data_IF_287578658853
#
_entry.id   IF_287578658853
#
_cell.length_a   1.000
_cell.length_b   1.000
_cell.length_c   1.000
_cell.angle_alpha   90.00
_cell.angle_beta   90.00
_cell.angle_gamma   90.00
#
_symmetry.space_group_name_H-M   'P 1'
#
loop_
_entity.id
_entity.type
_entity.pdbx_description
1 polymer ?
#
# COMPACT_ATOMS: atom_id res chain seq x y z
N UNK A 1 -11.56 -1.79 -14.49
CA UNK A 1 -10.80 -2.34 -14.48
C UNK A 1 -9.11 -1.84 -14.76
N UNK A 2 -8.31 -1.97 -13.57
CA UNK A 2 -6.83 -0.91 -13.66
C UNK A 2 -6.24 -1.65 -14.67
N UNK A 3 -5.67 -0.60 -15.43
CA UNK A 3 -4.93 -1.15 -16.52
C UNK A 3 -3.72 -2.05 -16.09
N UNK A 4 -3.15 -2.76 -16.86
CA UNK A 4 -2.17 -3.72 -16.65
C UNK A 4 -0.48 -2.61 -16.56
N UNK A 5 0.28 -2.48 -15.46
CA UNK A 5 1.47 -2.18 -15.24
C UNK A 5 2.26 -2.03 -16.98
N UNK A 6 2.79 -1.12 -17.33
CA UNK A 6 3.91 -1.38 -18.44
C UNK A 6 5.23 -2.97 -17.90
N UNK A 7 5.49 -2.85 -19.02
CA UNK A 7 7.11 -3.96 -18.86
C UNK A 7 8.49 -2.69 -18.30
N UNK A 8 8.35 -1.49 -18.29
CA UNK A 8 9.03 -0.44 -17.78
C UNK A 8 8.99 -0.73 -16.40
N UNK A 9 7.81 -0.01 -15.71
CA UNK A 9 7.17 -0.23 -14.33
C UNK A 9 7.47 -1.43 -13.94
N UNK A 10 7.22 -2.33 -14.05
CA UNK A 10 7.32 -3.68 -13.38
C UNK A 10 8.78 -4.04 -13.26
N UNK A 11 9.64 -3.74 -14.45
CA UNK A 11 11.03 -4.47 -14.69
C UNK A 11 12.03 -3.06 -13.45
N UNK A 12 11.09 -1.74 -12.64
CA UNK A 12 11.53 -0.79 -12.06
C UNK A 12 11.16 -0.96 -10.76
N UNK A 13 10.13 -1.96 -10.48
CA UNK A 13 9.80 -2.23 -9.48
C UNK A 13 10.48 -3.14 -8.54
N UNK A 14 10.36 -4.17 -9.33
CA UNK A 14 10.67 -5.29 -9.17
C UNK A 14 12.88 -4.85 -8.91
N UNK A 15 13.54 -4.16 -9.61
CA UNK A 15 14.83 -4.12 -9.16
C UNK A 15 14.92 -3.08 -8.29
N UNK A 16 14.44 -2.19 -7.93
CA UNK A 16 14.46 -1.97 -6.82
C UNK A 16 13.60 -1.93 -5.47
N UNK A 17 12.51 -2.69 -5.15
CA UNK A 17 12.06 -3.69 -4.30
C UNK A 17 13.19 -4.16 -3.02
N UNK A 18 14.54 -4.63 -3.66
CA UNK A 18 15.55 -5.06 -2.31
C UNK A 18 16.10 -4.12 -1.89
N UNK A 19 16.08 -2.45 -2.47
CA UNK A 19 16.56 -1.49 -1.69
C UNK A 19 15.45 -0.79 -0.82
N UNK A 20 14.25 -1.32 -1.26
CA UNK A 20 13.28 -0.80 -0.50
C UNK A 20 12.67 -2.04 0.90
N UNK A 21 13.16 -3.11 0.35
CA UNK A 21 13.60 -4.07 1.64
C UNK A 21 14.36 -4.32 2.63
N UNK A 22 15.27 -3.49 2.58
CA UNK A 22 16.34 -2.73 3.37
C UNK A 22 16.28 -1.65 4.47
N UNK A 23 15.22 -1.03 3.94
CA UNK A 23 14.79 0.46 3.99
C UNK A 23 12.90 0.47 4.72
N UNK A 24 12.59 -1.20 4.36
CA UNK A 24 11.26 -0.72 4.87
C UNK A 24 10.47 -0.35 6.07
N UNK A 25 11.41 -0.84 6.93
CA UNK A 25 10.45 -0.10 8.33
C UNK A 25 10.74 1.09 8.55
N UNK A 26 11.83 1.93 7.79
CA UNK A 26 11.68 3.27 7.78
C UNK A 26 10.84 3.81 6.98
N UNK A 27 11.21 3.23 5.87
CA UNK A 27 9.83 3.66 4.78
C UNK A 27 8.75 4.08 5.61
N UNK A 28 7.83 2.60 6.21
CA UNK A 28 6.52 2.54 6.51
C UNK A 28 6.43 3.68 8.14
N UNK A 29 7.55 3.58 8.38
CA UNK A 29 7.75 4.70 9.93
C UNK A 29 7.23 6.10 9.30
N UNK A 30 8.11 6.48 8.45
CA UNK A 30 8.48 7.59 7.92
C UNK A 30 6.92 7.82 7.15
N UNK A 31 6.51 6.72 6.35
CA UNK A 31 4.97 7.28 5.67
C UNK A 31 3.80 7.32 6.78
N UNK A 32 3.86 6.93 7.97
CA UNK A 32 2.87 7.04 9.15
C UNK A 32 3.09 8.32 9.58
N UNK A 33 4.18 8.47 9.92
CA UNK A 33 4.58 10.17 10.92
C UNK A 33 3.82 11.07 9.43
N UNK A 34 3.86 11.13 8.68
CA UNK A 34 3.20 11.53 7.17
C UNK A 34 1.48 11.45 7.07
N UNK A 35 1.27 10.30 7.07
CA UNK A 35 -0.33 10.42 7.37
C UNK A 35 -1.17 10.13 8.27
N UNK A 36 -0.25 10.74 9.75
CA UNK A 36 -1.35 10.99 11.25
C UNK A 36 -1.09 12.00 11.38
N UNK A 37 -1.01 13.11 10.25
CA UNK A 37 -0.83 14.74 10.28
C UNK A 37 -2.70 14.56 9.97
N UNK A 38 -3.13 13.60 9.18
CA UNK A 38 -4.31 13.89 9.42
C UNK A 38 -5.28 12.83 10.59
N UNK A 39 -5.75 13.64 11.89
CA UNK A 39 -6.46 12.62 12.90
C UNK A 39 -7.60 12.04 12.64
N UNK A 40 -8.21 12.27 11.46
CA UNK A 40 -9.19 11.38 10.98
C UNK A 40 -8.52 9.99 10.49
N UNK A 41 -7.92 10.38 9.75
CA UNK A 41 -7.40 8.70 9.18
C UNK A 41 -6.62 7.80 10.03
N UNK A 42 -5.55 8.56 11.04
CA UNK A 42 -5.21 8.55 12.49
C UNK A 42 -5.81 7.52 13.25
N UNK A 43 -7.25 8.11 13.38
CA UNK A 43 -8.34 7.12 14.32
C UNK A 43 -8.69 5.81 13.78
N UNK A 44 -8.21 5.58 12.72
CA UNK A 44 -8.87 4.15 12.03
C UNK A 44 -7.80 3.32 12.07
N UNK A 45 -6.35 4.00 12.63
CA UNK A 45 -5.53 2.74 12.64
C UNK A 45 -5.80 2.24 14.15
N UNK A 46 -4.97 1.05 14.24
CA UNK A 46 -4.94 0.45 16.00
C UNK A 46 -3.54 1.02 16.35
N UNK A 47 -3.41 2.12 17.87
CA UNK A 47 -2.53 2.61 18.00
C UNK A 47 -1.90 1.49 19.00
N UNK A 48 -2.10 0.82 19.22
CA UNK A 48 -1.51 -0.40 19.94
C UNK A 48 -0.39 -1.30 19.26
N UNK A 49 -0.94 -1.36 18.18
CA UNK A 49 -0.24 -2.00 17.18
C UNK A 49 1.32 -1.20 16.13
N UNK A 50 0.17 -0.35 16.58
CA UNK A 50 1.87 1.25 16.00
C UNK A 50 2.54 1.55 16.83
N UNK A 51 2.14 1.83 18.02
CA UNK A 51 3.35 2.17 19.37
C UNK A 51 4.17 1.12 19.43
N UNK A 52 3.52 -0.45 19.18
CA UNK A 52 4.50 -1.47 19.06
C UNK A 52 5.62 -1.63 17.71
N UNK A 53 5.39 -1.00 16.95
CA UNK A 53 5.99 -0.96 15.49
C UNK A 53 5.54 -1.83 14.63
N UNK A 54 4.66 -2.69 15.27
CA UNK A 54 4.15 -4.05 14.65
C UNK A 54 3.44 -3.72 13.03
N UNK A 55 2.36 -2.28 13.08
CA UNK A 55 1.69 -1.90 11.70
C UNK A 55 2.83 -1.37 10.90
N UNK A 56 3.77 -0.74 11.06
CA UNK A 56 5.21 -0.36 10.02
C UNK A 56 5.51 -1.77 9.57
N UNK A 57 5.86 -2.92 10.34
CA UNK A 57 6.26 -3.78 9.90
C UNK A 57 5.12 -4.78 8.83
N UNK A 58 4.32 -5.18 9.05
CA UNK A 58 3.06 -5.50 8.22
C UNK A 58 3.28 -4.84 6.87
N UNK A 59 2.85 -3.38 7.15
CA UNK A 59 2.43 -2.77 5.39
C UNK A 59 4.23 -2.75 4.47
N UNK A 60 4.98 -2.92 5.48
CA UNK A 60 6.60 -3.04 4.94
C UNK A 60 6.68 -4.60 4.52
N UNK A 61 6.48 -5.56 4.85
CA UNK A 61 6.35 -6.99 3.51
C UNK A 61 4.85 -6.83 2.76
N UNK A 62 3.86 -6.43 3.19
CA UNK A 62 2.62 -6.36 2.30
C UNK A 62 3.67 -5.51 1.03
N UNK A 63 3.69 -4.47 1.05
CA UNK A 63 4.55 -3.66 -0.21
C UNK A 63 5.63 -4.70 -0.65
N UNK A 64 6.38 -5.57 -0.26
CA UNK A 64 7.63 -5.77 -0.20
C UNK A 64 6.86 -7.20 -1.26
N UNK A 65 6.18 -7.93 -0.57
CA UNK A 65 5.26 -9.30 -1.49
C UNK A 65 4.47 -9.03 -2.79
N UNK A 66 3.88 -7.66 -2.41
CA UNK A 66 3.31 -7.04 -3.96
C UNK A 66 4.46 -6.82 -5.17
N UNK A 67 5.68 -6.26 -4.30
CA UNK A 67 6.46 -6.03 -5.74
C UNK A 67 7.22 -6.80 -6.06
N UNK A 68 7.50 -8.16 -5.40
CA UNK A 68 7.80 -9.57 -5.74
C UNK A 68 6.79 -10.14 -6.59
N UNK A 69 5.43 -9.40 -6.79
CA UNK A 69 4.75 -10.58 -7.51
C UNK A 69 3.80 -9.15 -8.45
N UNK A 70 4.53 -8.45 -8.96
CA UNK A 70 4.09 -7.49 -9.34
C UNK A 70 3.64 -8.12 -10.79
N UNK A 71 3.94 -8.52 -11.28
CA UNK A 71 3.77 -9.37 -12.75
C UNK A 71 3.25 -10.90 -12.81
N UNK A 72 2.74 -11.16 -11.04
CA UNK A 72 2.12 -12.56 -10.78
C UNK A 72 1.18 -12.13 -9.75
N UNK A 73 0.37 -11.83 -10.00
CA UNK A 73 -1.14 -10.89 -9.44
C UNK A 73 -2.27 -12.30 -8.55
N UNK A 74 -1.80 -13.26 -9.34
CA UNK A 74 -2.60 -14.57 -8.63
C UNK A 74 -1.80 -15.13 -7.72
N UNK A 75 -0.52 -14.88 -7.40
CA UNK A 75 -0.26 -15.44 -6.45
C UNK A 75 -0.04 -14.55 -4.86
N UNK A 76 -0.77 -13.15 -5.00
CA UNK A 76 -1.56 -12.70 -4.03
C UNK A 76 -3.19 -12.60 -3.95
N UNK A 77 -3.92 -13.45 -4.66
CA UNK A 77 -4.96 -13.70 -4.18
C UNK A 77 -5.86 -14.07 -2.27
N UNK A 78 -4.64 -14.76 -1.96
CA UNK A 78 -5.18 -14.58 -0.58
C UNK A 78 -4.82 -13.95 0.03
N UNK A 79 -3.89 -13.16 0.33
CA UNK A 79 -3.46 -11.87 0.78
C UNK A 79 -3.92 -10.39 0.48
N UNK A 80 -4.26 -10.40 -0.50
CA UNK A 80 -5.34 -9.60 -1.04
C UNK A 80 -7.20 -9.63 -0.20
N UNK A 81 -7.68 -11.15 -0.03
CA UNK A 81 -8.90 -11.14 0.17
C UNK A 81 -8.60 -10.90 1.83
N UNK A 82 -7.68 -11.06 2.46
CA UNK A 82 -7.54 -10.75 3.74
C UNK A 82 -7.15 -9.47 3.81
N UNK A 83 -6.46 -8.63 2.95
CA UNK A 83 -5.95 -6.91 3.27
C UNK A 83 -7.65 -6.27 3.30
N UNK A 84 -8.28 -6.86 2.10
CA UNK A 84 -10.20 -6.53 1.96
C UNK A 84 -11.09 -6.42 3.04
N UNK A 85 -10.98 -7.70 3.82
CA UNK A 85 -11.54 -7.96 4.79
C UNK A 85 -11.64 -7.06 6.33
N UNK A 86 -10.17 -7.12 6.27
CA UNK A 86 -9.48 -6.11 7.35
C UNK A 86 -9.72 -4.19 6.72
N UNK A 87 -9.91 -4.25 5.73
CA UNK A 87 -10.09 -3.15 5.42
C UNK A 87 -11.58 -2.68 5.35
N UNK A 88 -12.74 -3.18 5.06
CA UNK A 88 -13.99 -3.73 5.27
C UNK A 88 -14.43 -3.55 6.72
N UNK A 89 -13.51 -4.06 7.55
CA UNK A 89 -13.80 -4.25 8.89
C UNK A 89 -13.90 -2.46 9.94
N UNK A 90 -12.37 -2.15 9.22
CA UNK A 90 -12.31 -1.08 9.59
C UNK A 90 -12.65 0.04 9.05
N UNK A 91 -13.60 -0.68 8.20
CA UNK A 91 -14.29 1.12 7.25
C UNK A 91 -13.69 1.90 6.53
N UNK A 92 -12.43 1.35 5.88
CA UNK A 92 -11.92 1.94 4.71
C UNK A 92 -12.51 1.88 3.14
N UNK A 93 -12.58 3.18 2.95
CA UNK A 93 -13.46 3.87 1.55
C UNK A 93 -12.21 3.94 0.55
N UNK A 94 -12.76 4.54 -0.32
CA UNK A 94 -11.86 4.86 -1.95
C UNK A 94 -11.10 6.42 -1.84
N UNK A 95 -12.04 6.86 -0.62
CA UNK A 95 -11.64 8.28 -0.30
C UNK A 95 -10.07 8.20 0.51
N UNK A 96 -10.05 7.33 1.18
CA UNK A 96 -8.92 6.96 2.07
C UNK A 96 -7.41 6.84 1.22
N UNK A 97 -7.51 6.25 -0.36
CA UNK A 97 -6.22 5.59 -0.53
C UNK A 97 -5.06 7.15 -1.34
N UNK A 98 -6.11 7.74 -1.38
CA UNK A 98 -5.05 9.42 -1.68
C UNK A 98 -4.20 9.61 -0.82
N UNK A 99 -4.69 9.91 0.35
CA UNK A 99 -4.21 10.26 1.70
C UNK A 99 -2.40 9.14 1.70
N UNK A 100 -2.74 7.64 1.87
CA UNK A 100 -1.83 7.06 1.77
C UNK A 100 -0.57 7.01 0.70
N UNK A 101 -1.08 6.74 -0.42
CA UNK A 101 -0.38 7.81 -1.54
C UNK A 101 0.70 8.65 -1.28
N UNK A 102 0.15 10.17 -0.81
CA UNK A 102 0.84 11.10 -0.43
C UNK A 102 1.49 10.97 0.60
N UNK A 103 1.26 10.17 1.80
CA UNK A 103 2.77 10.14 2.83
C UNK A 103 3.29 8.66 2.11
N UNK A 104 3.39 7.97 1.61
CA UNK A 104 4.19 6.59 1.37
C UNK A 104 5.15 7.10 0.07
N UNK A 105 4.85 8.07 -0.96
CA UNK A 105 5.80 8.15 -2.23
C UNK A 105 6.74 9.10 -1.65
N UNK A 106 6.49 10.71 -0.73
CA UNK A 106 7.38 11.08 0.12
C UNK A 106 8.25 10.36 0.95
N UNK A 107 7.82 9.84 1.59
CA UNK A 107 8.38 8.59 2.66
C UNK A 107 9.85 7.94 2.10
N UNK A 108 9.19 7.66 0.79
CA UNK A 108 10.40 6.46 -0.25
C UNK A 108 11.50 7.80 -0.06
N UNK A 109 10.97 8.69 -1.14
CA UNK A 109 12.05 10.05 -1.12
C UNK A 109 12.58 10.34 -0.38
N UNK A 110 12.54 10.29 1.43
CA UNK A 110 12.81 11.03 2.29
C UNK A 110 13.94 9.95 2.88
N UNK A 111 13.32 8.82 2.77
CA UNK A 111 14.51 7.42 3.22
C UNK A 111 15.53 7.13 2.64
N UNK A 112 15.38 6.98 0.71
CA UNK A 112 16.23 6.04 0.05
C UNK A 112 16.84 7.69 -0.32
N UNK A 113 16.85 9.28 -0.52
CA UNK A 113 17.35 10.26 -0.89
C UNK A 113 17.53 9.87 -2.84
N UNK A 114 18.63 10.42 -2.89
CA UNK A 114 18.90 9.59 -4.20
C UNK A 114 18.77 8.77 -5.30
N UNK A 115 18.87 7.79 -3.99
CA UNK A 115 18.30 6.47 -4.92
C UNK A 115 16.55 6.28 -5.02
N UNK A 116 15.95 7.34 -4.97
CA UNK A 116 14.53 6.90 -5.55
C UNK A 116 14.23 8.27 -6.26
N UNK A 117 15.20 8.08 -7.44
CA UNK A 117 14.63 8.78 -8.37
C UNK A 117 13.10 9.33 -8.83
N UNK A 118 13.01 10.35 -10.04
CA UNK A 118 11.67 10.84 -9.88
C UNK A 118 11.12 9.70 -10.80
N UNK A 119 11.97 8.78 -11.75
CA UNK A 119 11.55 7.42 -11.98
C UNK A 119 11.15 6.47 -11.78
N UNK A 120 11.77 6.48 -10.54
CA UNK A 120 11.66 5.01 -9.57
C UNK A 120 10.37 5.55 -8.88
N UNK A 121 10.28 6.89 -8.35
CA UNK A 121 8.71 7.10 -7.71
C UNK A 121 8.12 7.03 -8.25
N UNK A 122 7.67 7.06 -9.98
CA UNK A 122 6.51 7.22 -10.88
C UNK A 122 5.96 5.86 -11.11
N UNK A 123 7.06 5.02 -11.52
CA UNK A 123 6.74 3.33 -11.13
C UNK A 123 6.34 3.14 -9.77
N UNK A 124 6.77 3.68 -8.88
CA UNK A 124 6.28 2.94 -7.62
C UNK A 124 4.44 3.45 -7.23
N UNK A 125 4.80 4.99 -7.84
CA UNK A 125 3.42 5.48 -7.99
C UNK A 125 1.96 4.56 -8.58
N UNK A 126 2.58 4.27 -10.00
CA UNK A 126 1.57 3.64 -10.76
C UNK A 126 1.64 1.92 -10.16
N UNK A 127 2.20 1.27 -9.06
CA UNK A 127 2.29 0.33 -9.45
C UNK A 127 1.15 0.55 -8.14
N UNK A 128 1.62 1.44 -6.88
CA UNK A 128 0.58 2.06 -5.47
C UNK A 128 -1.22 1.59 -6.12
N UNK A 129 -1.07 2.49 -7.06
CA UNK A 129 -2.50 3.04 -8.26
C UNK A 129 -2.72 1.23 -8.54
N UNK A 130 -2.38 0.78 -9.13
CA UNK A 130 -2.85 -0.51 -9.54
C UNK A 130 -3.22 -1.93 -8.37
N UNK A 131 -2.62 -1.47 -7.41
CA UNK A 131 -3.44 -2.43 -6.45
C UNK A 131 -4.22 -1.98 -5.75
N UNK A 132 -4.29 -0.47 -5.67
CA UNK A 132 -5.27 0.31 -4.75
C UNK A 132 -6.10 0.26 -5.89
N UNK A 133 -6.90 -0.15 -6.94
CA UNK A 133 -7.60 -0.02 -7.71
C UNK A 133 -8.41 -1.81 -7.67
N UNK A 134 -7.70 -2.44 -7.45
CA UNK A 134 -7.91 -3.78 -7.22
C UNK A 134 -8.60 -3.80 -5.88
N UNK A 135 -8.13 -3.29 -4.80
CA UNK A 135 -8.56 -3.52 -2.98
C UNK A 135 -9.68 -2.58 -3.75
N UNK A 136 -9.83 -1.21 -3.95
CA UNK A 136 -11.05 -0.76 -3.96
C UNK A 136 -12.25 -0.87 -4.80
N UNK A 137 -12.15 -1.91 -5.63
CA UNK A 137 -13.12 -2.58 -6.28
C UNK A 137 -13.63 -3.91 -5.75
N UNK A 138 -12.56 -4.81 -5.19
CA UNK A 138 -13.15 -5.74 -3.90
C UNK A 138 -13.63 -5.79 -2.55
N UNK A 139 -13.46 -4.35 -2.14
CA UNK A 139 -14.14 -3.69 -1.27
C UNK A 139 -15.42 -3.15 -1.20
N UNK A 140 -15.49 -2.80 -2.48
CA UNK A 140 -16.60 -2.42 -3.04
C UNK A 140 -17.62 -3.47 -3.18
N UNK A 141 -17.71 -4.58 -3.93
CA UNK A 141 -18.29 -5.64 -3.73
C UNK A 141 -18.53 -6.35 -2.30
N UNK A 142 -17.52 -6.46 -1.48
CA UNK A 142 -17.56 -6.79 -0.17
C UNK A 142 -18.64 -6.05 0.83
N UNK A 143 -18.67 -4.26 0.79
CA UNK A 143 -19.55 -3.49 1.34
C UNK A 143 -21.23 -3.89 0.61
N UNK A 144 -21.37 -3.81 -1.10
CA UNK A 144 -22.16 -4.65 -1.55
C UNK A 144 -23.08 -5.87 -0.97
N UNK A 145 -22.37 -6.97 -0.68
CA UNK A 145 -22.31 -7.84 -0.05
C UNK A 145 -22.70 -8.14 1.44
N UNK A 146 -22.40 -6.87 2.28
CA UNK A 146 -23.01 -6.83 3.56
C UNK A 146 -24.10 -6.07 3.95
N UNK A 147 -24.33 -5.04 2.82
CA UNK A 147 -25.64 -4.29 3.26
C UNK A 147 -26.45 -5.10 2.14
N UNK A 148 -26.54 -6.50 1.29
CA UNK A 148 -27.45 -7.35 1.15
C UNK A 148 -27.48 -7.99 2.13
N UNK A 149 -27.32 -8.62 2.81
CA UNK A 149 -27.47 -9.44 4.31
C UNK A 149 -27.68 -8.95 5.39
N UNK A 150 -28.26 -7.16 5.65
CA UNK A 150 -28.73 -6.88 6.19
C UNK A 150 -30.23 -6.37 5.87
#
# INVERSE_FOLDING_TARGET
MAAPLSEQTIAIVKATAPVLQQHGVAITTRMYERLFVNEEVKAMFDQAAQVSGEQPRRLAAAILAYAQNVDKLQNLTAPVQRMVQRHVETGVKAEHYPYVADALLPAIRDVLGDAASDEVLAAWGEAYWFLADILIGKEAEAYAELEAAE
#
